data_IF_781804723527
#
_entry.id   IF_781804723527
#
_cell.length_a   1.000
_cell.length_b   1.000
_cell.length_c   1.000
_cell.angle_alpha   90.00
_cell.angle_beta   90.00
_cell.angle_gamma   90.00
#
_symmetry.space_group_name_H-M   'P 1'
#
loop_
_entity.id
_entity.type
_entity.pdbx_description
1 polymer ?
#
# COMPACT_ATOMS: atom_id res chain seq x y z
N UNK A 1 -7.77 7.06 -20.45
CA UNK A 1 -8.52 7.94 -20.87
C UNK A 1 -10.01 6.64 -21.44
N UNK A 2 -11.36 7.47 -21.17
CA UNK A 2 -12.27 6.84 -21.89
C UNK A 2 -11.82 6.42 -23.39
N UNK A 3 -12.61 5.73 -24.16
CA UNK A 3 -12.62 5.53 -25.61
C UNK A 3 -13.06 6.06 -26.86
N UNK A 4 -13.72 7.74 -26.32
CA UNK A 4 -14.21 8.80 -27.08
C UNK A 4 -13.05 9.93 -26.69
N UNK A 5 -11.95 9.71 -26.17
CA UNK A 5 -10.88 10.61 -25.82
C UNK A 5 -9.65 10.65 -26.64
N UNK A 6 -9.67 9.72 -27.22
CA UNK A 6 -8.10 9.34 -28.27
C UNK A 6 -8.60 10.24 -29.64
N UNK A 7 -9.88 11.02 -30.10
CA UNK A 7 -9.32 11.60 -31.14
C UNK A 7 -9.14 13.04 -30.93
N UNK A 8 -9.86 13.64 -29.98
CA UNK A 8 -9.65 15.16 -29.10
C UNK A 8 -8.90 14.21 -27.78
N UNK A 9 -7.61 14.14 -27.67
CA UNK A 9 -6.89 14.39 -26.39
C UNK A 9 -6.79 15.42 -25.72
N UNK A 10 -7.03 15.42 -24.48
CA UNK A 10 -7.00 16.69 -23.12
C UNK A 10 -6.06 16.40 -22.11
N UNK A 11 -5.53 17.36 -21.74
CA UNK A 11 -4.14 17.21 -20.37
C UNK A 11 -4.38 18.46 -19.81
N UNK A 12 -4.19 18.21 -18.44
CA UNK A 12 -3.50 19.37 -17.98
C UNK A 12 -2.40 19.16 -17.15
N UNK A 13 -1.83 20.49 -17.09
CA UNK A 13 -0.31 20.54 -16.62
C UNK A 13 0.46 21.44 -15.96
N UNK A 14 1.46 21.87 -15.15
CA UNK A 14 1.74 23.11 -14.42
C UNK A 14 2.75 23.27 -15.28
N UNK A 15 3.15 24.51 -15.44
CA UNK A 15 4.32 25.31 -16.22
C UNK A 15 4.84 26.39 -15.16
N UNK A 16 5.93 26.29 -14.73
CA UNK A 16 7.05 27.14 -14.06
C UNK A 16 7.56 28.25 -14.71
N UNK A 17 7.38 28.96 -13.51
CA UNK A 17 8.81 30.22 -14.49
C UNK A 17 10.21 30.44 -13.54
N UNK A 18 10.71 30.19 -15.02
CA UNK A 18 12.14 30.40 -14.38
C UNK A 18 12.82 31.45 -13.71
N UNK A 19 11.72 32.59 -13.72
CA UNK A 19 12.38 34.03 -13.02
C UNK A 19 12.19 33.96 -11.95
N UNK A 20 10.91 33.96 -11.14
CA UNK A 20 10.27 33.86 -9.89
C UNK A 20 9.75 32.78 -8.74
N UNK A 21 10.19 31.62 -10.25
CA UNK A 21 9.49 30.68 -9.11
C UNK A 21 7.99 29.74 -9.38
N UNK A 22 7.31 31.21 -9.55
CA UNK A 22 5.95 31.06 -9.92
C UNK A 22 5.52 30.16 -11.14
N UNK A 23 4.22 29.38 -10.62
CA UNK A 23 3.66 28.21 -11.35
C UNK A 23 2.19 28.66 -11.35
N UNK A 24 1.96 27.87 -12.86
CA UNK A 24 0.44 28.03 -13.40
C UNK A 24 -0.17 26.70 -13.94
N UNK A 25 -1.65 26.57 -14.00
CA UNK A 25 -2.09 25.40 -14.33
C UNK A 25 -2.32 25.92 -16.02
N UNK A 26 -2.07 24.71 -16.45
CA UNK A 26 -2.36 24.58 -17.79
C UNK A 26 -3.67 23.66 -18.37
N UNK A 27 -4.03 24.11 -19.16
CA UNK A 27 -5.28 22.83 -20.10
C UNK A 27 -5.16 23.14 -21.68
N UNK A 28 -4.70 21.64 -22.06
CA UNK A 28 -4.21 22.06 -23.75
C UNK A 28 -5.31 20.78 -24.15
N UNK A 29 -6.04 21.15 -25.25
CA UNK A 29 -6.80 20.29 -25.94
C UNK A 29 -6.07 20.25 -27.63
N UNK A 30 -6.05 18.62 -27.98
CA UNK A 30 -5.94 18.45 -29.08
C UNK A 30 -7.19 18.84 -30.31
N UNK A 31 -7.01 19.81 -31.60
CA UNK A 31 -8.07 20.25 -31.92
C UNK A 31 -8.12 19.23 -33.66
N UNK A 32 -7.50 18.24 -33.42
CA UNK A 32 -7.18 17.37 -34.93
C UNK A 32 -5.94 17.66 -35.39
N UNK A 33 -5.43 18.84 -35.46
CA UNK A 33 -4.02 19.20 -36.25
C UNK A 33 -3.04 20.11 -35.20
N UNK A 34 -3.67 20.80 -34.32
CA UNK A 34 -2.57 21.26 -33.25
C UNK A 34 -3.14 21.06 -31.65
N UNK A 35 -2.05 21.36 -30.85
CA UNK A 35 -2.50 21.54 -29.23
C UNK A 35 -3.06 23.08 -29.58
N UNK A 36 -4.19 23.36 -28.59
CA UNK A 36 -4.38 24.28 -28.32
C UNK A 36 -4.42 24.31 -26.51
N UNK A 37 -3.77 25.83 -25.73
CA UNK A 37 -2.85 25.48 -24.95
C UNK A 37 -3.86 26.57 -24.12
N UNK A 38 -4.42 26.64 -23.04
CA UNK A 38 -5.54 28.20 -22.43
C UNK A 38 -4.82 27.84 -20.64
N UNK A 39 -4.87 29.01 -20.05
CA UNK A 39 -4.35 29.25 -18.90
C UNK A 39 -5.76 29.23 -18.03
N UNK A 40 -5.42 28.09 -16.92
CA UNK A 40 -6.51 27.69 -15.98
C UNK A 40 -6.49 28.67 -14.79
N UNK A 41 -5.03 28.43 -14.20
CA UNK A 41 -5.13 30.04 -12.89
C UNK A 41 -3.50 29.79 -12.42
N UNK A 42 -3.28 30.96 -11.85
CA UNK A 42 -2.05 30.80 -11.26
C UNK A 42 -1.99 29.88 -10.02
N UNK A 43 -0.80 29.46 -9.47
CA UNK A 43 -1.29 27.77 -8.90
C UNK A 43 0.01 28.34 -7.60
N UNK A 44 0.24 29.14 -7.19
CA UNK A 44 1.30 29.12 -6.26
C UNK A 44 2.15 30.29 -6.75
N UNK A 45 3.26 31.10 -5.49
CA UNK A 45 4.43 31.90 -5.89
C UNK A 45 5.44 31.28 -6.04
N UNK A 46 5.67 30.02 -5.81
CA UNK A 46 7.14 29.31 -5.43
C UNK A 46 7.16 27.88 -5.82
N UNK A 47 7.96 27.15 -6.62
CA UNK A 47 8.27 25.55 -6.55
C UNK A 47 9.59 25.41 -6.34
N UNK A 48 9.72 24.20 -5.25
CA UNK A 48 10.79 23.74 -5.27
C UNK A 48 11.92 23.43 -6.13
N UNK A 49 12.94 23.72 -6.35
CA UNK A 49 14.05 23.99 -7.20
C UNK A 49 14.50 22.72 -6.55
N UNK A 50 14.92 21.48 -6.80
CA UNK A 50 16.03 20.48 -6.25
C UNK A 50 17.63 21.16 -6.66
N UNK A 51 18.17 21.97 -5.88
CA UNK A 51 19.40 22.32 -5.93
C UNK A 51 20.11 22.09 -4.90
N UNK A 52 20.18 20.46 -4.79
CA UNK A 52 20.71 19.99 -3.91
C UNK A 52 22.28 20.62 -3.61
N UNK A 53 23.02 21.82 -4.24
CA UNK A 53 23.91 22.30 -3.87
C UNK A 53 23.84 23.63 -3.07
N UNK A 54 22.50 23.75 -2.88
CA UNK A 54 22.42 25.49 -2.18
C UNK A 54 21.53 25.31 -1.21
N UNK A 55 22.00 25.30 -0.29
CA UNK A 55 21.57 25.07 1.01
C UNK A 55 20.55 26.07 1.43
N UNK A 56 20.11 26.98 0.57
CA UNK A 56 19.90 28.75 1.08
C UNK A 56 18.47 28.89 0.51
N UNK A 57 17.99 26.91 -0.17
CA UNK A 57 16.48 26.91 -1.00
C UNK A 57 15.88 26.98 0.46
N UNK A 58 14.92 27.24 1.00
CA UNK A 58 14.52 26.91 2.06
C UNK A 58 12.65 27.14 1.44
N UNK A 59 12.03 25.80 1.63
CA UNK A 59 10.61 25.82 1.14
C UNK A 59 9.39 26.89 1.40
N UNK A 60 9.29 27.73 0.67
CA UNK A 60 8.49 28.92 1.56
C UNK A 60 7.25 28.44 1.29
N UNK A 61 6.36 27.47 1.00
CA UNK A 61 5.30 26.98 0.90
C UNK A 61 5.22 25.67 1.27
N UNK A 62 4.19 24.54 2.36
CA UNK A 62 4.04 23.86 2.98
C UNK A 62 3.47 22.60 1.89
N UNK A 63 2.70 23.35 0.24
CA UNK A 63 2.89 22.44 -0.63
C UNK A 63 3.23 23.08 -1.60
N UNK A 64 4.11 22.58 -2.13
CA UNK A 64 4.95 22.95 -3.36
C UNK A 64 4.09 22.80 -4.54
N UNK A 65 3.00 22.30 -4.59
CA UNK A 65 1.74 22.15 -5.57
C UNK A 65 1.08 21.74 -5.54
N UNK A 66 -0.33 22.79 -5.11
CA UNK A 66 -1.55 22.45 -4.35
C UNK A 66 -2.32 21.14 -5.62
N UNK A 67 -1.71 21.09 -6.58
CA UNK A 67 -2.16 20.00 -7.74
C UNK A 67 -3.63 20.77 -8.64
N UNK A 68 -3.42 19.75 -9.93
CA UNK A 68 -4.52 20.00 -10.54
C UNK A 68 -4.60 18.56 -11.20
N UNK A 69 -6.21 18.15 -11.39
CA UNK A 69 -6.76 16.82 -11.92
C UNK A 69 -7.56 16.93 -13.32
N UNK A 70 -7.87 16.11 -13.64
CA UNK A 70 -8.72 16.21 -14.81
C UNK A 70 -9.68 15.62 -14.52
N UNK A 71 -11.00 15.78 -15.00
CA UNK A 71 -12.33 14.65 -14.48
C UNK A 71 -12.01 13.82 -16.28
N UNK A 72 -11.55 12.43 -15.72
CA UNK A 72 -11.41 11.71 -16.80
C UNK A 72 -12.91 11.35 -17.31
N UNK A 73 -14.68 11.61 -16.56
CA UNK A 73 -15.79 11.05 -17.15
C UNK A 73 -15.83 12.49 -17.93
N UNK A 74 -15.86 13.79 -17.38
CA UNK A 74 -16.17 15.17 -18.40
C UNK A 74 -14.77 15.64 -18.39
N UNK A 75 -13.67 15.13 -19.76
CA UNK A 75 -12.41 16.24 -19.94
C UNK A 75 -12.25 17.89 -19.80
N UNK A 76 -13.97 18.18 -19.54
CA UNK A 76 -14.09 19.76 -19.99
C UNK A 76 -14.05 20.67 -18.35
N UNK A 77 -13.77 19.50 -17.40
CA UNK A 77 -13.91 19.96 -16.01
C UNK A 77 -12.60 19.38 -15.52
N UNK A 78 -12.19 20.81 -14.83
CA UNK A 78 -10.60 20.51 -14.47
C UNK A 78 -10.85 21.09 -12.87
N UNK A 79 -10.16 20.11 -11.75
CA UNK A 79 -10.29 20.27 -10.17
C UNK A 79 -8.12 21.08 -10.20
N UNK A 80 -8.65 22.38 -9.10
CA UNK A 80 -7.01 22.71 -8.90
C UNK A 80 -7.17 23.21 -7.40
N UNK A 81 -5.83 23.09 -6.69
CA UNK A 81 -5.94 23.50 -5.54
C UNK A 81 -5.10 24.79 -5.76
N UNK A 82 -5.11 25.79 -5.31
CA UNK A 82 -4.29 27.18 -5.34
C UNK A 82 -4.71 28.06 -3.73
N UNK A 83 -3.49 29.05 -3.78
CA UNK A 83 -3.60 29.59 -2.31
C UNK A 83 -4.70 30.93 -3.09
N UNK A 84 -5.84 30.91 -1.68
CA UNK A 84 -6.52 32.01 -1.93
C UNK A 84 -6.96 32.42 -0.39
N UNK A 85 -6.54 33.68 -0.23
CA UNK A 85 -6.03 34.25 1.23
C UNK A 85 -4.50 33.19 2.11
N UNK A 86 -3.91 33.14 1.15
CA UNK A 86 -3.24 32.13 2.10
C UNK A 86 -3.55 30.37 2.56
N UNK A 87 -3.96 30.30 2.13
CA UNK A 87 -4.38 28.97 2.56
C UNK A 87 -5.04 28.26 1.13
N UNK A 88 -4.54 27.12 0.56
CA UNK A 88 -5.26 26.28 -0.45
C UNK A 88 -6.26 25.46 -0.59
N UNK A 89 -7.06 26.21 -1.94
CA UNK A 89 -8.47 25.76 -2.05
C UNK A 89 -8.82 25.12 -3.04
N UNK A 90 -9.88 24.09 -2.73
CA UNK A 90 -10.24 23.22 -4.00
C UNK A 90 -11.00 23.88 -4.76
N UNK A 91 -10.99 24.23 -5.96
CA UNK A 91 -11.72 24.78 -7.16
C UNK A 91 -12.22 23.55 -8.21
N UNK A 92 -13.28 24.16 -9.20
CA UNK A 92 -13.70 23.41 -9.81
C UNK A 92 -13.83 24.57 -11.28
N UNK A 93 -13.09 23.89 -12.63
CA UNK A 93 -13.24 24.84 -13.58
C UNK A 93 -13.69 24.29 -14.45
N UNK A 94 -14.74 24.91 -15.55
CA UNK A 94 -15.26 24.29 -16.48
C UNK A 94 -14.99 25.09 -17.43
N UNK A 95 -14.67 24.24 -18.46
CA UNK A 95 -14.23 24.74 -20.03
C UNK A 95 -14.95 24.81 -20.42
N UNK A 96 -15.65 26.25 -20.85
CA UNK A 96 -16.45 26.52 -21.79
C UNK A 96 -16.18 27.28 -23.23
N UNK A 97 -15.08 27.35 -23.89
CA UNK A 97 -14.35 27.80 -24.55
C UNK A 97 -14.85 29.14 -25.56
N UNK A 98 -15.84 29.48 -24.86
CA UNK A 98 -16.53 30.84 -25.34
C UNK A 98 -15.82 32.08 -24.82
N UNK A 99 -15.70 33.05 -25.07
CA UNK A 99 -15.71 34.71 -24.95
C UNK A 99 -14.11 34.37 -24.34
N UNK A 100 -13.87 36.02 -23.49
CA UNK A 100 -12.63 36.20 -22.76
C UNK A 100 -12.34 35.10 -21.74
N UNK A 101 -13.58 34.92 -20.72
CA UNK A 101 -13.16 33.87 -19.91
C UNK A 101 -13.77 32.86 -20.32
N UNK A 102 -12.97 31.69 -20.80
CA UNK A 102 -12.77 30.53 -21.16
C UNK A 102 -13.30 29.40 -19.91
N UNK A 103 -13.46 30.04 -18.87
CA UNK A 103 -13.56 29.33 -17.97
C UNK A 103 -14.84 29.59 -16.91
N UNK A 104 -15.85 28.84 -16.35
CA UNK A 104 -16.36 28.92 -15.29
C UNK A 104 -15.78 28.22 -14.12
N UNK A 105 -15.90 29.13 -12.86
CA UNK A 105 -15.22 28.53 -12.01
C UNK A 105 -15.88 28.87 -10.34
N UNK A 106 -16.39 27.20 -9.67
CA UNK A 106 -16.94 27.03 -8.64
C UNK A 106 -15.94 26.29 -7.81
N UNK A 107 -16.12 27.38 -6.45
CA UNK A 107 -15.70 26.70 -5.26
C UNK A 107 -15.70 25.05 -4.52
N UNK A 108 -15.15 24.21 -4.78
CA UNK A 108 -15.52 22.90 -3.81
C UNK A 108 -15.14 23.61 -2.30
N UNK A 109 -14.43 23.86 -1.92
CA UNK A 109 -13.87 24.25 -0.62
C UNK A 109 -13.68 26.00 -0.61
N UNK A 110 -14.09 26.32 0.55
CA UNK A 110 -13.37 27.82 1.19
C UNK A 110 -13.83 28.25 2.28
N UNK A 111 -12.63 29.38 2.78
CA UNK A 111 -12.70 29.55 4.18
C UNK A 111 -12.06 28.91 5.52
N UNK A 112 -11.73 27.77 4.43
CA UNK A 112 -10.75 26.65 5.22
C UNK A 112 -9.64 27.23 6.39
N UNK A 113 -9.56 26.19 7.02
CA UNK A 113 -8.49 26.44 8.42
C UNK A 113 -7.47 26.19 7.95
N UNK A 114 -6.93 25.02 6.83
CA UNK A 114 -6.00 24.20 6.58
C UNK A 114 -5.85 24.29 5.20
N UNK A 115 -5.07 24.10 4.50
CA UNK A 115 -4.55 23.71 2.99
C UNK A 115 -5.42 22.50 2.93
N UNK A 116 -6.02 22.53 1.56
CA UNK A 116 -6.76 21.99 0.67
C UNK A 116 -5.93 21.61 -0.46
N UNK A 117 -5.28 20.15 -0.53
CA UNK A 117 -4.20 20.21 -1.84
C UNK A 117 -4.41 18.84 -2.38
N UNK A 118 -4.00 18.24 -3.75
CA UNK A 118 -3.95 17.43 -4.28
C UNK A 118 -5.03 16.67 -4.40
N UNK A 119 -6.09 17.51 -5.16
CA UNK A 119 -7.52 17.21 -5.75
C UNK A 119 -7.20 15.55 -6.63
N UNK A 120 -7.90 14.99 -6.55
CA UNK A 120 -7.98 13.58 -7.35
C UNK A 120 -9.77 13.20 -7.47
N UNK A 121 -9.57 12.92 -9.11
CA UNK A 121 -11.23 12.41 -9.46
C UNK A 121 -11.42 11.52 -9.33
N UNK A 122 -12.16 10.95 -8.54
CA UNK A 122 -12.76 8.82 -8.74
C UNK A 122 -13.12 8.58 -10.19
N UNK A 123 -12.22 7.35 -10.62
CA UNK A 123 -12.41 6.76 -12.09
C UNK A 123 -13.70 6.42 -11.77
N UNK A 124 -14.61 6.60 -12.94
CA UNK A 124 -16.12 5.71 -13.12
C UNK A 124 -16.89 6.38 -11.98
N UNK A 125 -16.75 7.14 -11.15
CA UNK A 125 -17.78 7.67 -10.07
C UNK A 125 -18.89 7.78 -10.74
N UNK A 126 -20.15 7.26 -10.00
CA UNK A 126 -21.74 7.51 -10.52
C UNK A 126 -22.37 8.68 -10.08
N UNK A 127 -23.26 9.39 -10.78
CA UNK A 127 -24.30 10.51 -10.44
C UNK A 127 -24.30 10.24 -8.65
N UNK A 128 -24.22 11.25 -8.38
CA UNK A 128 -24.88 11.28 -6.58
C UNK A 128 -23.58 10.73 -5.59
N UNK A 129 -22.55 10.30 -6.44
CA UNK A 129 -21.63 9.63 -5.69
C UNK A 129 -20.51 10.93 -5.27
N UNK A 130 -19.83 10.76 -4.04
CA UNK A 130 -18.39 11.69 -4.10
C UNK A 130 -17.51 11.67 -5.29
N UNK A 131 -17.20 12.24 -6.22
CA UNK A 131 -16.27 12.14 -7.39
C UNK A 131 -15.34 12.86 -7.24
N UNK A 132 -14.87 14.07 -6.43
CA UNK A 132 -13.54 14.40 -6.14
C UNK A 132 -13.00 14.41 -4.28
N UNK A 133 -11.82 13.51 -4.61
CA UNK A 133 -11.01 13.53 -3.23
C UNK A 133 -9.91 14.44 -3.22
N UNK A 134 -9.46 15.15 -1.84
CA UNK A 134 -8.54 16.00 -1.47
C UNK A 134 -7.56 15.70 0.03
N UNK A 135 -5.84 15.99 0.05
CA UNK A 135 -5.55 15.82 1.50
C UNK A 135 -5.97 17.57 2.00
N UNK A 136 -6.70 17.19 2.75
CA UNK A 136 -6.69 18.58 4.24
C UNK A 136 -5.48 18.30 5.15
N UNK A 137 -4.71 19.40 5.12
CA UNK A 137 -3.41 19.44 4.99
C UNK A 137 -3.18 20.68 5.95
N UNK A 138 -2.79 19.95 7.12
CA UNK A 138 -2.35 20.92 8.38
C UNK A 138 -0.68 20.84 8.16
N UNK A 139 0.16 20.31 8.22
CA UNK A 139 1.70 19.99 8.37
C UNK A 139 1.99 18.79 7.51
N UNK A 140 2.66 18.76 6.21
CA UNK A 140 3.41 17.52 5.47
C UNK A 140 4.82 18.42 4.96
N UNK A 141 5.94 18.14 6.14
CA UNK A 141 7.87 18.32 6.09
C UNK A 141 7.92 17.28 5.26
N UNK A 142 7.20 15.91 4.98
CA UNK A 142 7.65 14.83 4.03
C UNK A 142 6.49 13.23 4.36
N UNK A 143 6.89 12.69 3.50
CA UNK A 143 6.25 11.14 3.98
C UNK A 143 6.04 10.58 5.27
N UNK A 144 7.32 11.04 5.61
CA UNK A 144 7.50 10.10 7.49
C UNK A 144 6.44 10.69 8.55
N UNK A 145 6.51 12.52 8.40
CA UNK A 145 5.76 13.04 9.38
C UNK A 145 4.81 14.23 8.77
N UNK A 146 3.16 14.14 8.70
CA UNK A 146 2.46 14.56 8.42
C UNK A 146 0.99 14.59 9.28
N UNK A 147 0.36 15.53 9.38
CA UNK A 147 -1.03 15.64 10.12
C UNK A 147 -1.65 16.36 8.84
N UNK A 148 -2.71 15.05 8.37
CA UNK A 148 -3.57 15.21 7.27
C UNK A 148 -4.55 14.33 7.44
N UNK A 149 -5.97 14.44 6.89
CA UNK A 149 -6.50 13.89 6.22
C UNK A 149 -7.20 14.27 4.89
N UNK A 150 -8.04 12.83 4.89
CA UNK A 150 -8.91 12.78 3.10
C UNK A 150 -10.03 13.07 3.51
N UNK A 151 -10.41 14.52 2.33
CA UNK A 151 -11.82 14.72 2.60
C UNK A 151 -12.18 14.59 1.05
N UNK A 152 -13.68 14.78 1.14
CA UNK A 152 -14.66 14.62 -0.53
C UNK A 152 -15.32 15.39 -0.69
N UNK A 153 -15.95 15.41 -1.82
CA UNK A 153 -16.74 16.70 -2.12
C UNK A 153 -17.95 16.93 -2.12
N UNK A 154 -18.45 15.61 -1.16
CA UNK A 154 -20.22 15.35 -0.82
C UNK A 154 -20.00 14.99 0.45
N UNK A 155 -20.80 15.09 1.57
CA UNK A 155 -21.35 14.15 2.41
C UNK A 155 -21.99 13.00 1.50
N UNK A 156 -21.31 11.95 1.82
CA UNK A 156 -22.36 10.63 1.42
C UNK A 156 -23.56 10.18 2.17
N UNK A 157 -24.50 10.39 1.40
CA UNK A 157 -25.89 10.25 1.73
C UNK A 157 -25.54 8.87 2.23
N UNK A 158 -25.72 8.40 2.92
CA UNK A 158 -26.18 7.17 3.64
C UNK A 158 -24.93 6.41 3.52
N UNK A 159 -24.06 6.35 3.53
CA UNK A 159 -22.71 5.50 3.19
C UNK A 159 -23.85 4.12 3.68
N UNK A 160 -24.10 2.96 2.97
CA UNK A 160 -24.70 1.80 3.13
C UNK A 160 -23.44 1.30 3.59
N UNK A 161 -22.86 1.17 4.93
CA UNK A 161 -21.99 0.65 5.35
C UNK A 161 -21.67 -0.82 5.66
N UNK A 162 -23.11 -1.02 4.76
CA UNK A 162 -22.87 -3.14 4.83
C UNK A 162 -22.28 -3.24 3.97
N UNK A 163 -21.02 -3.68 4.24
CA UNK A 163 -20.16 -4.12 2.72
C UNK A 163 -21.26 -5.79 2.40
N UNK A 164 -21.92 -5.41 1.39
CA UNK A 164 -22.66 -6.41 0.51
C UNK A 164 -21.77 -7.53 0.04
N UNK A 165 -21.66 -8.63 0.79
CA UNK A 165 -21.15 -9.83 0.30
C UNK A 165 -20.85 -10.21 -1.33
N UNK A 166 -21.69 -10.01 -1.83
CA UNK A 166 -21.35 -9.61 -3.58
C UNK A 166 -20.35 -8.75 -4.32
N UNK A 167 -20.84 -7.46 -3.89
CA UNK A 167 -19.83 -6.07 -4.17
C UNK A 167 -18.65 -6.75 -3.44
N UNK A 168 -18.30 -7.39 -2.09
CA UNK A 168 -16.78 -7.52 -1.89
C UNK A 168 -16.43 -8.77 -2.82
N UNK A 169 -17.07 -9.71 -3.30
CA UNK A 169 -16.61 -10.69 -3.83
C UNK A 169 -16.09 -10.41 -5.48
N UNK A 170 -16.73 -9.54 -5.62
CA UNK A 170 -16.76 -8.97 -6.96
C UNK A 170 -15.61 -8.34 -7.11
N UNK A 171 -15.35 -7.21 -6.16
CA UNK A 171 -14.02 -6.95 -5.83
C UNK A 171 -12.55 -7.57 -5.65
N UNK A 172 -13.22 -9.02 -4.94
CA UNK A 172 -11.88 -9.67 -4.59
C UNK A 172 -11.43 -10.77 -6.12
N UNK A 173 -12.60 -10.81 -6.70
CA UNK A 173 -12.57 -11.63 -8.37
C UNK A 173 -11.29 -10.39 -9.16
N UNK A 174 -11.27 -9.30 -9.01
CA UNK A 174 -11.45 -8.59 -10.13
C UNK A 174 -9.70 -8.18 -9.84
N UNK A 175 -9.50 -7.96 -8.39
CA UNK A 175 -8.27 -7.86 -7.92
C UNK A 175 -7.07 -9.04 -7.86
N UNK A 176 -7.64 -10.76 -7.67
CA UNK A 176 -7.13 -11.63 -7.47
C UNK A 176 -7.18 -12.38 -9.18
N UNK A 177 -7.97 -12.05 -10.43
CA UNK A 177 -7.79 -12.12 -11.40
C UNK A 177 -6.45 -11.17 -12.27
N UNK A 178 -6.53 -10.05 -12.05
CA UNK A 178 -5.14 -8.87 -11.91
C UNK A 178 -4.13 -9.60 -11.42
N UNK A 179 -3.72 -10.04 -10.74
CA UNK A 179 -2.78 -10.54 -10.01
C UNK A 179 -1.98 -11.77 -10.48
N UNK A 180 -2.97 -12.39 -11.26
CA UNK A 180 -2.96 -13.26 -11.80
C UNK A 180 -2.16 -13.46 -12.93
N UNK A 181 -3.05 -12.17 -13.84
CA UNK A 181 -2.15 -11.99 -15.12
C UNK A 181 -0.80 -11.30 -15.47
N UNK A 182 -0.85 -10.34 -13.68
CA UNK A 182 0.74 -9.71 -14.30
C UNK A 182 1.14 -10.76 -13.60
N UNK A 183 1.27 -11.42 -13.15
CA UNK A 183 2.13 -12.79 -13.07
C UNK A 183 2.48 -13.58 -13.78
N UNK A 184 1.74 -13.17 -14.61
CA UNK A 184 1.82 -14.53 -16.07
C UNK A 184 2.50 -13.56 -17.11
N UNK A 185 2.35 -12.26 -17.31
CA UNK A 185 3.13 -11.58 -17.78
C UNK A 185 4.85 -11.11 -17.77
N UNK A 186 4.28 -11.20 -15.93
CA UNK A 186 5.96 -10.88 -14.98
C UNK A 186 6.41 -12.00 -14.68
N UNK A 187 6.44 -13.22 -15.15
CA UNK A 187 7.56 -14.09 -14.38
C UNK A 187 8.13 -14.33 -13.56
N UNK A 188 7.89 -14.38 -12.26
CA UNK A 188 9.09 -14.11 -10.67
C UNK A 188 10.50 -15.10 -11.17
N UNK A 189 11.42 -14.45 -10.76
CA UNK A 189 12.91 -15.31 -10.58
C UNK A 189 12.68 -16.29 -9.41
N UNK A 190 13.22 -17.50 -9.57
CA UNK A 190 13.21 -18.58 -8.33
C UNK A 190 13.10 -17.80 -7.14
N UNK A 191 14.35 -17.38 -6.89
CA UNK A 191 14.55 -16.93 -5.54
C UNK A 191 13.59 -15.66 -4.62
N UNK A 192 12.50 -15.20 -5.62
CA UNK A 192 11.56 -14.65 -5.29
C UNK A 192 10.00 -15.32 -4.98
N UNK A 193 9.90 -16.04 -5.55
CA UNK A 193 8.81 -17.08 -5.45
C UNK A 193 8.69 -17.19 -4.53
N UNK A 194 9.50 -17.85 -3.33
CA UNK A 194 9.71 -18.23 -1.92
C UNK A 194 9.96 -17.24 -0.86
N UNK A 195 10.02 -15.90 -1.59
CA UNK A 195 9.98 -14.84 -0.25
C UNK A 195 8.61 -14.81 0.44
N UNK A 196 8.62 -14.24 1.61
CA UNK A 196 7.69 -14.13 2.12
C UNK A 196 6.50 -13.35 1.63
N UNK A 197 6.79 -12.08 0.63
CA UNK A 197 5.54 -11.47 0.25
C UNK A 197 4.80 -12.23 -1.15
N UNK A 198 5.45 -13.11 -1.71
CA UNK A 198 4.79 -14.12 -2.13
C UNK A 198 3.99 -15.11 -1.47
N UNK A 199 4.96 -15.72 -0.63
CA UNK A 199 3.87 -16.48 0.77
C UNK A 199 2.66 -15.91 1.00
N UNK A 200 2.45 -14.65 1.97
CA UNK A 200 1.37 -14.31 2.30
C UNK A 200 0.02 -14.10 1.28
N UNK A 201 1.09 -13.87 -0.26
CA UNK A 201 -0.28 -13.47 -1.46
C UNK A 201 -0.70 -14.55 -1.84
N UNK A 202 0.30 -15.84 -1.53
CA UNK A 202 -0.33 -16.96 -1.97
C UNK A 202 -1.33 -17.75 -0.89
N UNK A 203 -0.98 -17.10 0.29
CA UNK A 203 -2.08 -17.85 1.29
C UNK A 203 -3.59 -16.99 0.88
N UNK A 204 -3.35 -15.62 0.75
CA UNK A 204 -4.37 -15.17 0.30
C UNK A 204 -5.00 -15.55 -0.77
N UNK A 205 -4.26 -15.91 -1.58
CA UNK A 205 -5.09 -16.68 -3.06
C UNK A 205 -5.81 -17.73 -2.76
N UNK A 206 -5.02 -18.62 -1.70
CA UNK A 206 -5.56 -20.07 -1.50
C UNK A 206 -6.84 -19.60 -0.94
N UNK A 207 -7.24 -18.97 0.25
CA UNK A 207 -8.29 -18.74 0.53
C UNK A 207 -8.90 -17.74 -0.86
N UNK A 208 -8.84 -17.22 -0.85
CA UNK A 208 -9.79 -16.87 -2.23
C UNK A 208 -10.37 -17.90 -3.04
N UNK A 209 -9.51 -19.09 -3.64
CA UNK A 209 -9.67 -20.16 -4.12
C UNK A 209 -10.54 -20.62 -3.77
N UNK A 210 -10.52 -20.72 -2.34
CA UNK A 210 -11.40 -21.44 -1.48
C UNK A 210 -12.91 -21.01 -1.55
N UNK A 211 -13.15 -19.65 -1.29
CA UNK A 211 -14.39 -18.78 -1.14
C UNK A 211 -14.80 -18.72 -2.30
N UNK A 212 -14.27 -18.46 -3.84
CA UNK A 212 -14.63 -18.31 -4.76
C UNK A 212 -15.27 -19.65 -5.41
N UNK A 213 -14.62 -20.80 -4.88
CA UNK A 213 -15.11 -22.41 -5.58
C UNK A 213 -14.03 -22.70 -6.79
N UNK A 214 -13.31 -21.04 -7.32
CA UNK A 214 -12.28 -21.14 -8.65
C UNK A 214 -11.19 -22.17 -8.34
N UNK A 215 -11.27 -23.27 -9.32
CA UNK A 215 -10.06 -23.92 -9.16
C UNK A 215 -8.77 -23.48 -10.21
N UNK A 216 -9.44 -22.05 -10.75
CA UNK A 216 -7.88 -21.83 -11.70
C UNK A 216 -6.52 -20.93 -10.45
N UNK A 217 -7.24 -20.67 -9.66
CA UNK A 217 -6.15 -20.37 -8.60
C UNK A 217 -5.34 -21.10 -7.81
N UNK A 218 -5.80 -22.26 -7.78
CA UNK A 218 -5.19 -23.78 -7.05
C UNK A 218 -4.29 -23.79 -8.11
N UNK A 219 -4.88 -24.23 -9.43
CA UNK A 219 -3.65 -24.97 -10.58
C UNK A 219 -3.06 -23.67 -10.69
N UNK A 220 -3.50 -22.14 -10.52
CA UNK A 220 -1.72 -21.80 -9.92
C UNK A 220 -1.35 -21.81 -9.04
N UNK A 221 -0.92 -21.60 -8.07
CA UNK A 221 -0.81 -21.76 -6.85
C UNK A 221 0.40 -23.20 -7.15
N UNK A 222 -0.26 -24.45 -7.71
CA UNK A 222 -0.02 -25.39 -7.79
C UNK A 222 1.44 -25.54 -8.73
N UNK A 223 1.04 -24.99 -10.16
CA UNK A 223 2.06 -24.83 -10.98
C UNK A 223 3.30 -24.36 -10.51
N UNK A 224 2.90 -22.93 -9.54
CA UNK A 224 4.40 -22.29 -8.95
C UNK A 224 5.18 -23.09 -8.09
N UNK A 225 4.33 -24.12 -7.26
CA UNK A 225 4.91 -24.69 -6.26
C UNK A 225 6.15 -25.72 -6.89
N UNK A 226 5.20 -26.44 -7.73
CA UNK A 226 5.96 -27.64 -8.43
C UNK A 226 6.95 -26.98 -9.16
N UNK A 227 7.13 -25.96 -9.45
CA UNK A 227 8.32 -25.45 -10.66
C UNK A 227 9.47 -25.40 -9.25
N UNK A 228 8.82 -24.65 -8.17
CA UNK A 228 9.76 -24.43 -7.10
C UNK A 228 10.42 -25.50 -6.14
N UNK A 229 9.91 -26.57 -6.81
CA UNK A 229 9.64 -28.49 -5.98
C UNK A 229 9.36 -28.40 -4.36
N UNK A 230 8.13 -27.54 -3.78
CA UNK A 230 8.10 -27.23 -2.55
C UNK A 230 8.95 -26.77 -1.74
N UNK A 231 10.08 -26.07 -2.39
CA UNK A 231 11.14 -25.75 -1.24
C UNK A 231 10.92 -24.08 -1.11
N UNK A 232 11.49 -24.18 0.58
CA UNK A 232 11.60 -22.88 1.11
C UNK A 232 12.44 -22.35 0.55
N UNK A 233 12.65 -20.94 1.31
CA UNK A 233 13.43 -20.02 1.13
C UNK A 233 14.80 -20.45 1.72
N UNK A 234 16.47 -20.13 1.37
CA UNK A 234 17.42 -20.52 1.52
C UNK A 234 17.75 -20.24 3.03
N UNK A 235 17.33 -19.56 4.03
CA UNK A 235 17.83 -18.98 5.26
C UNK A 235 17.19 -19.98 6.00
N UNK A 236 17.63 -20.64 6.84
CA UNK A 236 17.41 -22.09 7.73
C UNK A 236 16.40 -21.74 8.77
N UNK A 237 16.60 -20.89 9.80
CA UNK A 237 16.17 -20.60 10.70
C UNK A 237 15.17 -19.24 10.54
N UNK A 238 15.31 -18.66 9.34
CA UNK A 238 14.74 -17.02 8.60
C UNK A 238 13.17 -17.07 8.97
N UNK A 239 12.32 -16.41 9.71
CA UNK A 239 10.75 -16.67 9.84
C UNK A 239 10.39 -16.36 8.31
N UNK A 240 10.84 -15.40 7.43
CA UNK A 240 10.35 -14.95 6.31
C UNK A 240 10.48 -16.15 4.99
N UNK A 241 11.90 -17.13 5.38
CA UNK A 241 11.98 -17.91 4.37
C UNK A 241 11.00 -19.80 4.63
N UNK A 242 10.48 -19.54 5.88
CA UNK A 242 9.49 -20.49 5.97
C UNK A 242 8.17 -20.35 5.72
N UNK A 243 7.65 -19.15 5.28
CA UNK A 243 6.30 -18.26 5.19
C UNK A 243 5.41 -18.64 4.05
N UNK A 244 6.46 -19.08 3.15
CA UNK A 244 5.33 -19.77 1.80
C UNK A 244 5.43 -20.84 1.90
N UNK A 245 5.74 -21.87 3.29
CA UNK A 245 5.11 -23.13 3.68
C UNK A 245 3.54 -23.16 3.93
N UNK A 246 2.91 -22.07 4.83
CA UNK A 246 1.88 -21.81 5.43
C UNK A 246 0.64 -22.55 4.03
N UNK A 247 1.19 -21.69 2.91
CA UNK A 247 0.30 -21.85 1.47
C UNK A 247 0.62 -23.34 1.26
N UNK A 248 1.38 -23.66 1.25
CA UNK A 248 1.78 -25.52 1.31
C UNK A 248 1.68 -26.62 1.41
N UNK A 249 1.06 -25.96 3.37
CA UNK A 249 0.91 -27.00 3.86
C UNK A 249 -1.15 -26.92 3.90
N UNK A 250 -1.57 -25.89 3.49
CA UNK A 250 -3.10 -25.22 3.20
C UNK A 250 -3.03 -26.57 1.59
N UNK A 251 -2.14 -26.29 1.14
CA UNK A 251 -2.75 -26.82 -0.37
C UNK A 251 -2.38 -28.61 -0.29
N UNK A 252 -1.65 -29.25 0.85
CA UNK A 252 -1.43 -30.55 1.29
C UNK A 252 -2.90 -30.71 2.31
N UNK A 253 -3.30 -29.93 2.87
CA UNK A 253 -4.52 -30.35 3.77
C UNK A 253 -5.52 -30.51 2.56
N UNK A 254 -5.38 -30.34 1.38
CA UNK A 254 -6.65 -30.19 0.44
C UNK A 254 -6.80 -31.13 -0.53
N UNK A 255 -5.27 -31.54 -0.85
CA UNK A 255 -4.89 -32.07 -2.31
C UNK A 255 -4.01 -33.52 -1.41
N UNK A 256 -3.24 -33.60 -0.44
CA UNK A 256 -2.99 -34.99 0.11
C UNK A 256 -1.68 -35.57 -0.23
N UNK A 257 -0.56 -34.85 -1.16
CA UNK A 257 0.32 -35.29 -1.73
C UNK A 257 1.36 -34.98 -1.06
N UNK A 258 2.24 -35.85 -1.06
CA UNK A 258 3.13 -35.79 0.14
C UNK A 258 3.94 -34.76 -0.32
N UNK A 259 4.02 -34.53 -1.56
CA UNK A 259 5.44 -33.73 -1.86
C UNK A 259 4.92 -31.48 -1.78
N UNK A 260 3.92 -31.76 -1.16
CA UNK A 260 3.70 -29.95 -0.34
C UNK A 260 3.79 -30.46 0.46
N UNK A 261 3.88 -31.28 1.51
CA UNK A 261 4.21 -31.61 2.77
C UNK A 261 5.80 -32.02 3.57
N UNK A 262 6.74 -32.53 3.11
CA UNK A 262 7.49 -33.04 2.78
C UNK A 262 8.97 -32.26 3.46
N UNK A 263 9.08 -30.56 2.05
CA UNK A 263 10.12 -30.19 2.73
C UNK A 263 9.77 -28.88 3.71
N UNK A 264 8.76 -29.11 3.89
CA UNK A 264 8.31 -27.64 5.22
C UNK A 264 8.44 -28.79 6.52
N UNK A 265 8.16 -30.03 6.43
CA UNK A 265 8.28 -30.73 7.82
C UNK A 265 9.39 -30.76 7.93
N UNK A 266 10.07 -31.46 6.90
CA UNK A 266 11.97 -31.55 7.35
C UNK A 266 12.38 -30.80 7.89
N UNK A 267 12.27 -29.44 7.47
CA UNK A 267 12.89 -28.24 7.53
C UNK A 267 12.53 -27.50 9.08
N UNK A 268 11.33 -27.71 9.30
CA UNK A 268 10.72 -27.55 10.61
C UNK A 268 11.34 -28.72 12.01
N UNK A 269 11.58 -29.74 11.43
CA UNK A 269 12.38 -30.91 12.18
C UNK A 269 13.63 -30.64 12.25
N UNK A 270 14.38 -30.14 10.97
CA UNK A 270 15.68 -29.94 11.48
C UNK A 270 16.00 -28.85 12.45
N UNK A 271 14.88 -27.45 12.31
CA UNK A 271 15.28 -26.26 13.13
C UNK A 271 14.63 -26.98 14.73
N UNK A 272 13.79 -27.75 15.16
CA UNK A 272 13.49 -28.20 16.58
C UNK A 272 14.69 -28.78 17.12
N UNK A 273 15.46 -29.89 16.06
CA UNK A 273 16.60 -30.54 16.60
C UNK A 273 17.76 -29.41 16.72
N UNK A 274 18.17 -28.97 15.83
CA UNK A 274 18.87 -27.94 16.08
C UNK A 274 18.64 -26.65 16.31
N UNK A 275 18.12 -26.73 17.74
CA UNK A 275 17.77 -24.89 18.63
C UNK A 275 18.28 -23.88 18.15
N UNK A 276 17.58 -22.66 17.83
CA UNK A 276 17.92 -21.78 17.24
C UNK A 276 19.02 -21.06 18.55
N UNK A 277 20.36 -20.08 18.48
CA UNK A 277 20.81 -19.78 19.45
C UNK A 277 20.29 -18.72 20.57
N UNK A 278 21.20 -18.36 21.60
CA UNK A 278 19.87 -17.76 22.73
C UNK A 278 19.90 -16.19 22.30
N UNK A 279 20.79 -15.62 21.40
CA UNK A 279 20.55 -14.37 21.15
C UNK A 279 19.05 -14.11 20.57
N UNK A 280 18.11 -12.88 21.07
CA UNK A 280 16.82 -12.68 20.44
C UNK A 280 17.55 -10.91 19.98
N UNK A 281 18.36 -10.54 20.87
CA UNK A 281 18.37 -9.08 20.49
C UNK A 281 19.45 -8.30 19.34
N UNK A 282 18.66 -8.73 18.43
CA UNK A 282 19.73 -8.25 17.06
C UNK A 282 21.00 -6.84 17.58
N UNK A 283 21.14 -5.98 18.42
CA UNK A 283 21.61 -4.93 18.74
C UNK A 283 23.03 -5.87 19.21
N UNK A 284 22.88 -6.87 19.94
CA UNK A 284 23.88 -7.46 20.96
C UNK A 284 24.58 -8.46 19.54
N UNK A 285 24.03 -8.87 18.22
CA UNK A 285 25.02 -9.69 17.67
C UNK A 285 24.19 -10.39 16.61
N UNK A 286 24.28 -11.11 15.80
CA UNK A 286 23.69 -12.16 14.74
C UNK A 286 22.64 -12.85 16.12
N UNK A 287 21.48 -13.08 15.32
CA UNK A 287 20.37 -13.71 15.49
C UNK A 287 19.57 -14.82 14.79
N UNK A 288 19.36 -15.58 15.12
CA UNK A 288 18.86 -16.80 14.62
C UNK A 288 17.35 -16.92 15.02
N UNK A 289 16.96 -16.10 15.86
CA UNK A 289 15.43 -16.34 16.28
C UNK A 289 14.32 -15.30 16.20
N UNK A 290 13.50 -15.41 16.17
CA UNK A 290 12.51 -14.32 15.58
C UNK A 290 12.30 -13.14 16.14
N UNK A 291 13.65 -12.11 15.95
CA UNK A 291 13.71 -10.88 16.63
C UNK A 291 13.36 -9.99 16.22
N UNK A 292 12.54 -9.83 14.85
CA UNK A 292 11.40 -8.87 14.61
C UNK A 292 9.94 -9.02 15.18
N UNK A 293 8.92 -7.89 14.82
CA UNK A 293 7.44 -8.50 15.40
C UNK A 293 6.22 -9.02 14.42
N UNK A 294 7.00 -8.97 13.19
CA UNK A 294 6.18 -10.09 11.83
C UNK A 294 6.81 -10.84 11.69
N UNK A 295 7.76 -11.35 12.01
CA UNK A 295 8.31 -12.59 12.05
C UNK A 295 6.94 -13.50 12.52
N UNK A 296 6.18 -13.22 14.01
CA UNK A 296 5.43 -13.59 14.33
C UNK A 296 4.27 -13.92 13.51
N UNK A 297 4.06 -13.28 12.56
CA UNK A 297 3.14 -13.71 11.37
C UNK A 297 3.83 -15.25 10.14
N UNK A 298 5.27 -15.01 10.01
CA UNK A 298 5.85 -15.48 8.63
C UNK A 298 5.76 -16.73 9.32
N UNK A 299 6.40 -17.19 10.26
CA UNK A 299 6.71 -18.76 10.94
C UNK A 299 5.62 -20.03 11.94
N UNK A 300 5.02 -19.21 12.78
CA UNK A 300 4.12 -19.68 13.90
C UNK A 300 2.93 -20.29 13.02
N UNK A 301 2.06 -19.88 12.06
CA UNK A 301 1.48 -20.54 11.57
C UNK A 301 1.70 -21.84 10.72
N UNK A 302 2.96 -21.91 10.30
CA UNK A 302 3.60 -23.23 9.59
C UNK A 302 3.28 -24.39 11.04
N UNK A 303 3.99 -23.84 11.66
CA UNK A 303 4.08 -24.95 12.58
C UNK A 303 3.02 -25.39 13.71
N UNK A 304 1.55 -24.29 13.64
CA UNK A 304 0.68 -24.78 13.92
C UNK A 304 -0.01 -25.23 12.96
N UNK A 305 0.57 -25.54 11.68
CA UNK A 305 -0.76 -26.43 10.34
C UNK A 305 0.09 -27.51 10.30
N UNK A 306 1.50 -27.55 10.93
CA UNK A 306 2.27 -29.07 11.23
C UNK A 306 1.63 -29.80 12.03
N UNK A 307 2.21 -29.40 13.26
CA UNK A 307 1.01 -29.54 14.59
C UNK A 307 -0.35 -30.24 14.21
N UNK A 308 -0.96 -29.61 13.56
CA UNK A 308 -2.76 -30.05 13.02
C UNK A 308 -2.65 -31.47 12.07
N UNK A 309 -1.90 -31.36 11.02
CA UNK A 309 -1.72 -32.06 10.08
C UNK A 309 -0.42 -33.69 10.58
N UNK A 310 0.19 -33.63 11.85
CA UNK A 310 1.17 -34.75 12.07
C UNK A 310 0.63 -34.97 13.03
N UNK A 311 0.48 -34.24 14.50
CA UNK A 311 0.02 -34.67 15.71
C UNK A 311 1.25 -34.44 16.86
N UNK A 312 2.10 -33.71 15.79
CA UNK A 312 3.47 -34.00 16.50
C UNK A 312 3.54 -32.60 17.39
N UNK A 313 3.60 -32.80 18.86
CA UNK A 313 3.10 -31.66 19.50
C UNK A 313 4.44 -30.76 19.69
N UNK A 314 5.86 -31.11 19.49
CA UNK A 314 7.64 -30.92 19.11
C UNK A 314 7.01 -29.39 18.12
N UNK A 315 6.13 -29.27 17.35
CA UNK A 315 5.76 -28.14 16.63
C UNK A 315 5.26 -27.32 17.36
N UNK A 316 4.16 -27.31 17.81
CA UNK A 316 3.61 -26.57 18.99
C UNK A 316 4.52 -25.79 20.09
N UNK A 317 4.82 -27.11 20.75
CA UNK A 317 5.90 -25.96 21.88
C UNK A 317 6.73 -24.84 21.39
N UNK A 318 8.02 -25.64 19.90
CA UNK A 318 8.78 -25.01 19.48
C UNK A 318 8.54 -23.74 18.86
N UNK A 319 7.16 -22.95 18.54
CA UNK A 319 5.96 -21.95 17.99
C UNK A 319 6.12 -20.80 19.41
N UNK A 320 5.83 -21.93 20.39
CA UNK A 320 5.03 -21.51 21.23
C UNK A 320 6.39 -20.44 22.32
N UNK A 321 7.49 -21.23 22.56
CA UNK A 321 8.93 -20.69 23.22
C UNK A 321 9.42 -19.43 22.04
N UNK A 322 9.12 -19.79 20.80
CA UNK A 322 9.94 -18.80 19.98
C UNK A 322 8.93 -17.34 20.10
N UNK A 323 7.46 -17.39 19.98
CA UNK A 323 6.53 -16.50 19.95
C UNK A 323 6.42 -15.44 21.42
N UNK A 324 6.62 -16.09 22.27
CA UNK A 324 6.76 -15.94 23.82
C UNK A 324 8.17 -14.90 23.76
N UNK A 325 9.21 -15.75 23.70
CA UNK A 325 10.35 -14.81 23.27
C UNK A 325 10.13 -13.18 22.73
N UNK A 326 9.70 -13.53 21.94
CA UNK A 326 9.57 -12.44 20.45
C UNK A 326 8.63 -11.55 21.08
N UNK A 327 7.74 -11.60 21.77
CA UNK A 327 6.38 -11.00 22.57
C UNK A 327 7.02 -10.34 23.81
N UNK A 328 7.75 -11.03 24.77
CA UNK A 328 8.28 -10.76 25.84
C UNK A 328 9.75 -9.22 25.35
N UNK A 329 9.80 -9.52 24.23
CA UNK A 329 11.52 -8.81 23.97
C UNK A 329 10.89 -7.92 23.44
N UNK A 330 9.72 -7.70 22.29
CA UNK A 330 9.20 -6.26 21.63
C UNK A 330 8.07 -5.84 21.78
N UNK A 331 7.70 -6.27 23.13
CA UNK A 331 6.36 -5.75 23.23
C UNK A 331 6.15 -4.63 24.42
N UNK A 332 5.85 -3.32 23.68
CA UNK A 332 5.99 -2.28 24.94
C UNK A 332 4.80 -2.36 25.60
N UNK A 333 4.23 -2.65 27.21
CA UNK A 333 3.40 -2.83 27.83
C UNK A 333 2.27 -1.51 27.74
N UNK A 334 3.15 -0.26 28.12
CA UNK A 334 2.77 1.44 28.03
C UNK A 334 1.84 1.63 26.37
N UNK A 335 2.30 1.39 25.39
CA UNK A 335 1.74 1.74 24.29
C UNK A 335 0.98 0.81 23.75
N UNK A 336 1.18 -0.59 24.29
CA UNK A 336 0.17 -1.53 24.33
C UNK A 336 0.67 -2.62 22.17
N UNK A 337 1.84 -2.02 22.05
CA UNK A 337 2.17 -2.09 20.86
C UNK A 337 3.85 -2.83 20.49
N UNK A 338 3.79 -3.23 19.34
CA UNK A 338 5.75 -4.30 19.04
C UNK A 338 6.48 -2.79 18.71
N UNK A 339 7.10 -2.91 19.22
CA UNK A 339 8.57 -2.37 18.39
C UNK A 339 8.94 -3.56 17.02
N UNK A 340 9.17 -3.14 16.16
CA UNK A 340 9.59 -3.50 15.09
C UNK A 340 10.71 -4.55 15.59
N UNK A 341 11.98 -3.95 15.81
CA UNK A 341 12.71 -4.66 16.70
C UNK A 341 13.57 -4.27 17.52
N UNK A 342 14.76 -4.49 18.51
CA UNK A 342 15.02 -3.80 19.29
C UNK A 342 15.91 -2.83 18.64
N UNK A 343 16.52 -2.34 17.51
CA UNK A 343 17.04 -1.05 16.98
C UNK A 343 16.59 0.12 17.10
N UNK A 344 14.76 -0.06 17.77
CA UNK A 344 13.98 0.84 17.60
C UNK A 344 13.37 1.47 19.19
N UNK A 345 14.18 0.27 20.34
CA UNK A 345 14.08 1.10 21.56
C UNK A 345 14.30 1.84 22.04
N UNK A 346 15.05 2.71 21.56
CA UNK A 346 15.46 4.10 22.04
C UNK A 346 15.48 5.16 20.84
N UNK A 347 14.97 4.59 20.02
CA UNK A 347 13.94 5.91 18.91
C UNK A 347 12.89 6.35 19.04
N UNK A 348 12.51 7.88 19.11
CA UNK A 348 11.97 8.91 18.80
C UNK A 348 11.06 9.28 18.09
N UNK A 349 10.30 9.92 17.84
CA UNK A 349 10.05 10.77 16.39
C UNK A 349 10.21 12.34 17.00
N UNK A 350 10.00 13.07 16.18
CA UNK A 350 10.34 14.20 16.52
C UNK A 350 9.85 15.38 17.81
N UNK A 351 8.78 14.50 18.20
CA UNK A 351 7.96 15.09 19.23
C UNK A 351 7.98 13.93 20.17
N UNK A 352 8.87 13.65 20.84
CA UNK A 352 9.52 12.82 21.73
C UNK A 352 8.72 11.22 21.62
N UNK A 353 7.56 10.99 20.61
CA UNK A 353 6.78 9.50 20.75
C UNK A 353 7.93 8.86 20.61
N UNK A 354 7.83 6.93 21.35
CA UNK A 354 7.90 5.80 20.93
C UNK A 354 7.61 6.15 19.33
N UNK A 355 8.64 5.00 18.10
CA UNK A 355 8.11 4.83 16.95
C UNK A 355 7.97 3.14 16.75
N UNK A 356 6.82 3.21 16.28
CA UNK A 356 5.68 1.80 16.21
C UNK A 356 5.98 1.59 14.75
N UNK A 357 5.77 0.37 14.00
CA UNK A 357 5.27 0.38 12.79
C UNK A 357 4.15 -0.50 12.57
N UNK A 358 3.03 0.42 11.88
CA UNK A 358 1.40 0.06 11.74
C UNK A 358 1.33 -1.51 11.42
N UNK A 359 2.11 -1.76 10.16
CA UNK A 359 1.96 -3.40 9.09
C UNK A 359 2.63 -3.85 10.04
N UNK A 360 3.79 -3.90 10.89
CA UNK A 360 4.21 -4.92 11.46
C UNK A 360 2.88 -5.26 13.07
N UNK A 361 2.65 -4.62 13.08
CA UNK A 361 1.07 -4.46 14.31
C UNK A 361 0.41 -5.37 13.82
N UNK A 362 0.28 -4.96 12.93
CA UNK A 362 -0.89 -6.18 12.25
C UNK A 362 -0.73 -7.19 11.32
N UNK A 363 0.71 -7.02 11.36
CA UNK A 363 0.90 -9.07 11.44
C UNK A 363 1.21 -9.92 12.37
N UNK A 364 2.16 -9.17 13.38
CA UNK A 364 1.64 -9.77 14.75
C UNK A 364 -0.26 -10.44 15.12
N UNK A 365 -0.91 -8.97 14.50
CA UNK A 365 -2.37 -9.35 14.96
C UNK A 365 -2.60 -10.71 14.30
N UNK A 366 -2.10 -10.71 12.96
CA UNK A 366 -2.46 -11.47 12.17
C UNK A 366 -1.97 -13.47 12.47
N UNK A 367 -0.93 -13.35 13.04
CA UNK A 367 -0.54 -14.31 13.49
C UNK A 367 -0.43 -15.04 14.73
N UNK A 368 -1.36 -14.12 15.14
CA UNK A 368 -2.29 -14.70 16.45
C UNK A 368 -3.37 -15.64 16.49
N UNK A 369 -4.29 -14.88 15.14
CA UNK A 369 -5.37 -15.53 15.38
C UNK A 369 -5.43 -16.83 14.27
#
# INVERSE_FOLDING_TARGET
MPDSAIENPVLVYARFSEIDGAHSYWYARWTGKKWENTLITKAGSWFQRNDYNNKKNIERENNYSGGVYLDHKNPSIVYTSRPINNVFEIEKWTFTGKGKDKWQTEAVTKESERDNVRPFVVRNYSEGQPNVLWMYNYKYPGFKSYDCAIRVSQKAKGYDSSLKKDAIKEVATKVADWQLRDYQSNPFKSAMARGWRNGVLYNGLFDWAELSEDKKFFKYLENIFDKEYWQLGNRMYNADDICVGQAYLDMYAKYGKKDMLIPTQARAEWVISHQPGKNIDITKGKSDRWWWCDALYMAPPVYSRLYTITGNKAFMQFADKEFKATYEHLYDKEERLFYRDAKYFDKKEANDRKIFWGRGNGWVMGGAA
#
